data_IF_831507423385
#
_entry.id   IF_831507423385
#
_cell.length_a   1.000
_cell.length_b   1.000
_cell.length_c   1.000
_cell.angle_alpha   90.00
_cell.angle_beta   90.00
_cell.angle_gamma   90.00
#
_symmetry.space_group_name_H-M   'P 1'
#
loop_
_entity.id
_entity.type
_entity.pdbx_description
1 polymer ?
#
# COMPACT_ATOMS: atom_id res chain seq x y z
N UNK A 1 -2.20 -5.11 -7.66
CA UNK A 1 -3.86 -5.48 -8.02
C UNK A 1 -4.68 -4.35 -8.46
N UNK A 2 -5.03 -3.44 -7.76
CA UNK A 2 -5.59 -1.96 -7.44
C UNK A 2 -4.93 -1.15 -8.84
N UNK A 3 -3.16 -1.13 -8.80
CA UNK A 3 -2.67 -0.38 -9.35
C UNK A 3 -3.06 -0.81 -11.12
N UNK A 4 -3.55 -2.12 -11.50
CA UNK A 4 -3.73 -2.51 -12.43
C UNK A 4 -4.78 -2.23 -13.31
N UNK A 5 -5.75 -2.30 -12.30
CA UNK A 5 -6.86 -2.15 -12.79
C UNK A 5 -7.37 -0.22 -12.73
N UNK A 6 -6.39 0.35 -12.10
CA UNK A 6 -6.02 2.08 -12.43
C UNK A 6 -5.07 2.22 -13.82
N UNK A 7 -4.71 1.70 -14.01
CA UNK A 7 -3.41 1.62 -15.19
C UNK A 7 -4.37 1.39 -16.80
N UNK A 8 -5.59 0.13 -16.47
CA UNK A 8 -6.04 -0.02 -17.80
C UNK A 8 -7.66 0.95 -18.08
N UNK A 9 -7.69 1.47 -16.71
CA UNK A 9 -9.39 2.25 -17.02
C UNK A 9 -10.42 1.93 -16.71
N UNK A 10 -9.91 0.88 -15.81
CA UNK A 10 -11.34 -0.42 -15.47
C UNK A 10 -12.04 0.65 -14.92
N UNK A 11 -13.42 0.24 -14.87
CA UNK A 11 -14.69 1.03 -14.22
C UNK A 11 -14.74 -0.15 -12.70
N UNK A 12 -14.71 0.10 -11.57
CA UNK A 12 -14.85 -0.90 -10.79
C UNK A 12 -16.02 0.13 -10.06
N UNK A 13 -16.74 -1.39 -9.41
CA UNK A 13 -17.78 -1.08 -8.65
C UNK A 13 -17.02 -2.08 -7.28
N UNK A 14 -17.21 -1.13 -5.93
CA UNK A 14 -17.12 -1.98 -4.70
C UNK A 14 -17.51 -1.77 -3.39
N UNK A 15 -18.08 -2.61 -3.08
CA UNK A 15 -18.99 -2.27 -1.59
C UNK A 15 -17.88 -2.99 -0.06
N UNK A 16 -17.70 -2.37 0.80
CA UNK A 16 -16.86 -2.38 1.60
C UNK A 16 -17.51 -1.98 2.93
N UNK A 17 -17.01 -2.58 4.12
CA UNK A 17 -17.72 -2.41 5.14
C UNK A 17 -17.05 -0.72 6.05
N UNK A 18 -16.21 -0.20 5.50
CA UNK A 18 -15.98 0.77 6.27
C UNK A 18 -15.80 1.82 4.83
N UNK A 19 -15.58 2.95 4.92
CA UNK A 19 -14.78 3.87 3.57
C UNK A 19 -13.17 3.39 3.38
N UNK A 20 -12.65 4.10 2.26
CA UNK A 20 -11.50 3.56 2.05
C UNK A 20 -10.07 3.65 2.95
N UNK A 21 -10.19 4.72 3.46
CA UNK A 21 -9.11 5.27 4.66
C UNK A 21 -9.24 4.02 6.15
N UNK A 22 -10.75 4.20 6.28
CA UNK A 22 -10.39 2.53 7.66
C UNK A 22 -10.85 1.35 7.09
N UNK A 23 -10.50 0.94 5.79
CA UNK A 23 -9.95 -0.19 5.29
C UNK A 23 -8.56 -1.19 6.10
N UNK A 24 -7.70 -0.08 5.76
CA UNK A 24 -6.26 -0.36 6.57
C UNK A 24 -5.97 0.41 7.71
N UNK A 25 -5.85 -1.02 8.88
CA UNK A 25 -5.33 -0.55 10.09
C UNK A 25 -3.71 -0.85 10.32
N UNK A 26 -2.57 -0.15 10.31
CA UNK A 26 -1.69 -0.53 10.67
C UNK A 26 -1.26 -0.31 11.63
N UNK A 27 -0.73 -1.19 12.60
CA UNK A 27 -0.38 -0.62 13.90
C UNK A 27 1.03 -0.24 14.00
N UNK A 28 0.31 1.16 14.49
CA UNK A 28 1.90 2.19 14.58
C UNK A 28 2.62 2.10 15.59
N UNK A 29 3.35 0.96 16.29
CA UNK A 29 3.04 0.32 17.79
C UNK A 29 4.71 0.41 17.12
N UNK A 30 5.68 0.69 16.23
CA UNK A 30 6.87 0.51 16.36
C UNK A 30 7.63 1.51 17.62
N UNK A 31 8.00 0.93 18.27
CA UNK A 31 8.60 2.07 19.15
C UNK A 31 10.53 2.27 18.78
N UNK A 32 11.14 1.49 17.89
CA UNK A 32 12.26 1.50 17.31
C UNK A 32 13.14 0.78 17.90
N UNK A 33 12.67 -0.06 19.36
CA UNK A 33 13.01 -1.23 19.56
C UNK A 33 12.85 -2.42 19.21
N UNK A 34 13.78 -3.18 18.40
CA UNK A 34 13.58 -4.17 17.59
C UNK A 34 13.45 -5.66 18.87
N UNK A 35 12.47 -6.27 19.24
CA UNK A 35 12.69 -7.55 20.23
C UNK A 35 13.23 -8.67 19.30
N UNK A 36 13.95 -9.48 20.40
CA UNK A 36 14.64 -10.68 19.82
C UNK A 36 14.07 -11.22 18.49
N UNK A 37 13.27 -11.56 18.88
CA UNK A 37 12.83 -12.46 17.49
C UNK A 37 12.90 -11.71 15.80
N UNK A 38 12.66 -10.31 16.17
CA UNK A 38 12.57 -9.31 15.38
C UNK A 38 14.20 -9.20 14.72
N UNK A 39 15.38 -9.15 15.43
CA UNK A 39 16.33 -9.50 15.30
C UNK A 39 16.77 -10.93 14.71
N UNK A 40 16.71 -11.89 15.12
CA UNK A 40 16.58 -13.31 14.02
C UNK A 40 15.79 -13.70 12.74
N UNK A 41 14.87 -12.51 12.59
CA UNK A 41 14.41 -12.73 11.28
C UNK A 41 15.36 -11.37 10.35
N UNK A 42 15.72 -10.70 11.04
CA UNK A 42 16.85 -9.94 10.58
C UNK A 42 18.30 -10.94 10.25
N UNK A 43 18.78 -11.33 11.03
CA UNK A 43 19.88 -12.50 10.18
C UNK A 43 19.69 -13.39 9.40
N UNK A 44 18.69 -14.44 9.28
CA UNK A 44 17.57 -15.32 8.37
C UNK A 44 17.18 -14.45 6.99
N UNK A 45 17.26 -13.04 7.05
CA UNK A 45 16.88 -12.17 6.12
C UNK A 45 18.35 -11.96 5.45
N UNK A 46 19.35 -12.23 5.53
CA UNK A 46 21.16 -11.73 5.76
C UNK A 46 20.59 -10.20 5.46
N UNK A 47 20.25 -9.32 6.25
CA UNK A 47 20.04 -7.78 6.36
C UNK A 47 21.51 -7.63 7.25
N UNK A 48 22.27 -7.16 6.52
CA UNK A 48 23.27 -7.24 6.88
C UNK A 48 23.81 -5.80 6.78
N UNK A 49 23.13 -4.97 6.31
CA UNK A 49 23.52 -3.78 6.17
C UNK A 49 22.54 -2.90 7.20
N UNK A 50 23.95 -2.35 8.13
CA UNK A 50 23.38 -1.44 9.11
C UNK A 50 23.21 -0.17 9.05
N UNK A 51 21.99 -0.04 7.84
CA UNK A 51 21.62 1.48 6.97
C UNK A 51 20.02 1.27 8.45
N UNK A 52 19.93 2.29 9.18
CA UNK A 52 18.74 2.12 10.04
C UNK A 52 17.80 2.53 8.73
N UNK A 53 17.27 3.19 8.25
CA UNK A 53 16.55 3.34 7.10
C UNK A 53 15.74 1.87 6.75
N UNK A 54 16.96 0.87 6.54
CA UNK A 54 16.03 -0.47 5.34
C UNK A 54 15.51 -1.16 6.87
N UNK A 55 15.76 -1.35 8.06
CA UNK A 55 15.80 -2.28 9.72
C UNK A 55 14.51 -0.63 10.23
N UNK A 56 14.65 0.36 9.87
CA UNK A 56 12.92 1.24 10.06
C UNK A 56 11.87 0.44 9.36
N UNK A 57 12.00 0.60 7.84
CA UNK A 57 11.20 0.21 6.94
C UNK A 57 10.95 -0.83 6.83
N UNK A 58 11.51 -2.42 7.24
CA UNK A 58 11.01 -3.64 7.38
C UNK A 58 10.03 -4.00 8.77
N UNK A 59 10.42 -2.63 9.85
CA UNK A 59 9.52 -3.25 10.96
C UNK A 59 8.79 -2.34 10.83
N UNK A 60 8.19 -1.57 10.99
CA UNK A 60 7.68 0.22 10.78
C UNK A 60 6.37 -0.11 9.40
N UNK A 61 6.92 -0.80 8.83
CA UNK A 61 6.24 -1.14 7.68
C UNK A 61 5.92 -0.09 6.50
N UNK A 62 6.50 1.12 6.51
CA UNK A 62 6.16 2.28 5.99
C UNK A 62 6.03 2.11 4.13
N UNK A 63 6.37 0.80 3.56
CA UNK A 63 5.77 0.64 2.18
C UNK A 63 4.54 0.10 2.54
N UNK A 64 4.50 -0.46 3.25
CA UNK A 64 2.61 -1.22 3.45
C UNK A 64 1.47 0.19 3.56
N UNK A 65 2.12 1.38 4.34
CA UNK A 65 1.55 2.37 5.08
C UNK A 65 1.54 3.25 3.05
N UNK A 66 2.42 3.46 2.51
CA UNK A 66 3.27 4.15 1.71
C UNK A 66 2.38 3.43 0.58
N UNK A 67 1.74 1.58 0.35
CA UNK A 67 1.21 1.23 -0.45
C UNK A 67 -0.31 1.43 -0.45
N UNK A 68 -0.75 1.90 1.02
CA UNK A 68 -2.01 2.09 1.19
C UNK A 68 -2.76 3.07 1.44
N UNK A 69 -1.81 4.08 1.09
CA UNK A 69 -2.87 5.70 0.83
C UNK A 69 -2.64 5.84 -0.58
N UNK A 70 -1.33 5.35 -1.20
CA UNK A 70 -1.65 5.54 -2.65
C UNK A 70 -2.34 4.67 -3.58
N UNK A 71 -3.24 2.94 -2.61
CA UNK A 71 -4.63 2.54 -3.28
C UNK A 71 -5.54 3.68 -2.82
N UNK A 72 -5.68 3.93 -2.05
CA UNK A 72 -7.18 4.78 -1.06
C UNK A 72 -6.83 5.99 -2.59
N UNK A 73 -5.96 6.86 -2.50
CA UNK A 73 -5.76 7.56 -3.70
C UNK A 73 -6.35 6.91 -5.19
N UNK A 74 -5.78 6.00 -5.34
CA UNK A 74 -6.54 5.52 -6.85
C UNK A 74 -7.99 5.46 -6.64
N UNK A 75 -8.50 4.94 -5.76
CA UNK A 75 -9.64 4.29 -5.52
C UNK A 75 -10.86 5.80 -5.04
N UNK A 76 -10.08 6.97 -5.04
CA UNK A 76 -10.59 8.17 -5.27
C UNK A 76 -11.18 8.82 -6.54
N UNK A 77 -9.88 8.42 -6.98
CA UNK A 77 -9.69 9.12 -8.35
C UNK A 77 -10.51 8.05 -9.54
N UNK A 78 -10.57 6.63 -9.22
CA UNK A 78 -11.32 6.25 -9.95
C UNK A 78 -12.67 6.41 -9.84
N UNK A 79 -13.35 6.92 -8.77
CA UNK A 79 -14.70 7.51 -8.57
C UNK A 79 -15.05 8.95 -9.55
N UNK A 80 -13.81 9.70 -9.87
CA UNK A 80 -14.07 10.79 -10.44
C UNK A 80 -14.21 10.48 -12.15
N UNK A 81 -15.01 11.59 -12.36
CA UNK A 81 -16.01 11.90 -13.55
C UNK A 81 -14.58 11.99 -14.90
N UNK A 82 -13.19 12.64 -14.14
CA UNK A 82 -12.36 12.79 -15.16
C UNK A 82 -11.51 11.40 -15.34
N UNK A 83 -11.61 10.79 -14.54
CA UNK A 83 -10.80 8.94 -14.46
C UNK A 83 -12.08 9.05 -15.81
N UNK A 84 -13.33 8.77 -15.23
CA UNK A 84 -14.13 7.97 -16.31
C UNK A 84 -14.11 8.44 -17.99
N UNK A 85 -13.95 9.57 -17.86
CA UNK A 85 -14.18 10.55 -19.37
C UNK A 85 -12.37 9.90 -20.17
N UNK A 86 -11.41 9.54 -19.21
CA UNK A 86 -10.12 9.45 -19.63
C UNK A 86 -10.47 7.73 -20.51
N UNK A 87 -10.84 7.10 -20.17
CA UNK A 87 -11.28 5.52 -20.83
C UNK A 87 -11.64 6.33 -22.08
N UNK A 88 -10.50 5.67 -23.14
CA UNK A 88 -10.93 5.31 -24.94
C UNK A 88 -11.84 3.83 -24.81
N UNK A 89 -12.78 3.84 -24.87
CA UNK A 89 -13.41 2.50 -25.68
C UNK A 89 -12.35 1.64 -26.36
N UNK A 90 -12.10 0.51 -25.93
CA UNK A 90 -11.16 0.11 -27.11
C UNK A 90 -11.97 -0.49 -28.70
N UNK A 91 -11.09 0.28 -29.53
CA UNK A 91 -12.00 0.36 -30.98
C UNK A 91 -11.92 -1.47 -31.49
N UNK A 92 -12.98 -1.73 -31.62
CA UNK A 92 -13.10 -3.44 -31.71
C UNK A 92 -13.32 -3.06 -33.25
#
# INVERSE_FOLDING_TARGET
MVDTFYDQKVRLVISAEAPPEGLFRLNEDFDGRLSDSQRVLMDDLDINDNSESVEANVFSGEDEIFACDRTVSRLYEMQSNSYWNARKPSSH
#
